data_IF_288493046584
#
_entry.id   IF_288493046584
#
_cell.length_a   1.000
_cell.length_b   1.000
_cell.length_c   1.000
_cell.angle_alpha   90.00
_cell.angle_beta   90.00
_cell.angle_gamma   90.00
#
_symmetry.space_group_name_H-M   'P 1'
#
loop_
_entity.id
_entity.type
_entity.pdbx_description
1 polymer ?
#
# COMPACT_ATOMS: atom_id res chain seq x y z
N UNK A 1 -36.79 -7.33 -8.60
CA UNK A 1 -35.34 -7.27 -9.82
C UNK A 1 -35.09 -5.88 -10.14
N UNK A 2 -33.97 -6.14 -10.58
CA UNK A 2 -33.94 -4.40 -11.10
C UNK A 2 -34.28 -4.88 -12.47
N UNK A 3 -34.90 -3.47 -12.82
CA UNK A 3 -34.87 -3.37 -14.71
C UNK A 3 -34.03 -3.17 -15.18
N UNK A 4 -33.08 -3.89 -16.28
CA UNK A 4 -31.74 -4.23 -16.89
C UNK A 4 -32.34 -3.36 -18.49
N UNK A 5 -33.44 -2.63 -18.91
CA UNK A 5 -33.45 -2.08 -20.38
C UNK A 5 -34.48 -1.00 -20.01
N UNK A 6 -33.91 0.31 -21.01
CA UNK A 6 -35.21 1.37 -21.35
C UNK A 6 -34.15 2.55 -20.63
N UNK A 7 -34.57 3.47 -20.74
CA UNK A 7 -34.13 4.87 -20.39
C UNK A 7 -33.28 5.31 -18.93
N UNK A 8 -34.24 4.11 -18.23
CA UNK A 8 -33.07 3.95 -16.54
C UNK A 8 -32.51 2.93 -16.72
N UNK A 9 -31.71 2.57 -17.45
CA UNK A 9 -30.42 1.11 -17.71
C UNK A 9 -29.37 2.48 -17.01
N UNK A 10 -29.07 1.41 -16.18
CA UNK A 10 -27.58 2.22 -15.44
C UNK A 10 -26.80 1.08 -16.41
N UNK A 11 -25.98 1.96 -17.11
CA UNK A 11 -24.96 1.65 -18.25
C UNK A 11 -23.73 1.67 -17.21
N UNK A 12 -23.08 0.99 -16.14
CA UNK A 12 -22.15 1.60 -15.10
C UNK A 12 -20.97 0.54 -16.21
N UNK A 13 -19.72 1.42 -16.42
CA UNK A 13 -18.84 0.89 -17.34
C UNK A 13 -18.11 -0.21 -17.22
N UNK A 14 -17.41 -0.81 -17.16
CA UNK A 14 -16.60 -2.09 -17.38
C UNK A 14 -15.00 -1.87 -17.26
N UNK A 15 -14.99 -0.44 -17.03
CA UNK A 15 -13.69 0.52 -16.59
C UNK A 15 -13.59 0.81 -15.13
N UNK A 16 -14.99 0.79 -14.33
CA UNK A 16 -14.45 0.84 -12.71
C UNK A 16 -13.65 0.15 -11.99
N UNK A 17 -13.01 -1.20 -12.45
CA UNK A 17 -12.34 -1.80 -11.25
C UNK A 17 -10.98 -2.39 -12.02
N UNK A 18 -10.42 -2.12 -13.50
CA UNK A 18 -9.34 -2.39 -13.95
C UNK A 18 -8.45 -1.33 -13.60
N UNK A 19 -8.17 -0.09 -12.83
CA UNK A 19 -7.29 0.57 -12.68
C UNK A 19 -6.73 -0.15 -11.34
N UNK A 20 -8.10 -0.04 -9.89
CA UNK A 20 -8.07 -0.44 -8.57
C UNK A 20 -6.84 -1.98 -8.50
N UNK A 21 -7.38 -2.85 -9.48
CA UNK A 21 -7.19 -4.16 -10.15
C UNK A 21 -5.79 -3.89 -10.39
N UNK A 22 -5.25 -3.35 -11.17
CA UNK A 22 -4.14 -2.98 -11.85
C UNK A 22 -2.87 -2.60 -10.58
N UNK A 23 -3.37 -1.43 -10.10
CA UNK A 23 -2.74 -0.74 -8.93
C UNK A 23 -2.27 -1.83 -8.19
N UNK A 24 -2.98 -2.78 -6.98
CA UNK A 24 -3.23 -3.79 -6.62
C UNK A 24 -1.86 -4.77 -7.01
N UNK A 25 -1.39 -5.15 -8.19
CA UNK A 25 -0.79 -6.07 -8.71
C UNK A 25 0.44 -5.34 -8.83
N UNK A 26 1.02 -4.09 -9.11
CA UNK A 26 2.08 -3.20 -9.16
C UNK A 26 2.57 -3.29 -8.10
N UNK A 27 1.90 -2.71 -6.87
CA UNK A 27 1.79 -2.36 -5.68
C UNK A 27 2.42 -3.96 -5.39
N UNK A 28 1.96 -4.77 -5.21
CA UNK A 28 2.46 -6.13 -4.31
C UNK A 28 3.55 -6.81 -5.02
N UNK A 29 3.94 -6.61 -6.23
CA UNK A 29 5.07 -7.06 -7.13
C UNK A 29 6.41 -6.22 -7.11
N UNK A 30 6.33 -5.11 -6.75
CA UNK A 30 7.05 -4.21 -6.22
C UNK A 30 7.62 -4.18 -4.71
N UNK A 31 6.70 -4.19 -3.53
CA UNK A 31 7.06 -4.51 -2.30
C UNK A 31 7.52 -5.93 -2.19
N UNK A 32 7.09 -7.10 -3.39
CA UNK A 32 7.84 -8.53 -3.17
C UNK A 32 9.15 -8.67 -3.52
N UNK A 33 9.50 -7.53 -4.84
CA UNK A 33 10.87 -7.59 -5.04
C UNK A 33 12.11 -6.57 -4.19
N UNK A 34 11.14 -5.92 -4.03
CA UNK A 34 11.60 -5.03 -2.17
C UNK A 34 12.49 -5.90 -1.31
N UNK A 35 11.54 -6.95 -0.94
CA UNK A 35 11.33 -7.75 0.28
C UNK A 35 12.46 -8.85 -0.52
N UNK A 36 12.16 -9.21 -1.47
CA UNK A 36 13.52 -9.97 -1.93
C UNK A 36 15.05 -9.82 -2.04
N UNK A 37 15.24 -8.48 -2.63
CA UNK A 37 16.20 -7.42 -2.27
C UNK A 37 16.86 -7.24 -1.08
N UNK A 38 15.61 -6.97 -0.01
CA UNK A 38 16.31 -6.62 1.32
C UNK A 38 16.60 -7.88 2.12
N UNK A 39 15.96 -9.06 1.96
CA UNK A 39 16.58 -10.19 2.50
C UNK A 39 17.74 -10.99 1.66
N UNK A 40 18.23 -10.63 0.47
CA UNK A 40 19.52 -10.91 -0.54
C UNK A 40 20.69 -10.32 0.89
N UNK A 41 20.21 -8.82 0.82
CA UNK A 41 21.33 -8.38 1.41
C UNK A 41 21.15 -8.58 2.62
N UNK A 42 20.13 -8.79 3.71
CA UNK A 42 20.72 -9.50 5.16
C UNK A 42 21.11 -10.46 5.02
N UNK A 43 21.06 -11.47 4.18
CA UNK A 43 21.13 -12.95 4.02
C UNK A 43 22.78 -12.82 3.69
N UNK A 44 23.01 -12.38 3.05
CA UNK A 44 24.77 -12.29 2.52
C UNK A 44 25.67 -11.41 3.51
N UNK A 45 24.96 -10.37 4.04
CA UNK A 45 25.71 -10.29 5.44
C UNK A 45 26.76 -10.99 6.34
N UNK A 46 27.93 -10.42 6.34
CA UNK A 46 28.84 -11.77 6.93
C UNK A 46 28.49 -10.81 8.68
N UNK A 47 28.58 -11.69 9.42
CA UNK A 47 28.91 -11.41 10.92
C UNK A 47 27.55 -11.09 11.59
N UNK A 48 27.42 -10.57 13.43
CA UNK A 48 25.80 -10.71 13.55
C UNK A 48 25.21 -9.29 13.06
N UNK A 49 23.69 -9.38 12.75
CA UNK A 49 23.19 -8.05 12.26
C UNK A 49 23.15 -7.43 13.83
N UNK A 50 23.80 -6.33 13.72
CA UNK A 50 24.19 -5.23 14.69
C UNK A 50 23.28 -3.71 13.31
N UNK A 51 22.94 -2.71 14.80
CA UNK A 51 22.48 -1.36 13.97
C UNK A 51 23.46 -0.52 12.84
N UNK A 52 25.00 -1.25 13.09
CA UNK A 52 25.77 -0.58 11.74
C UNK A 52 25.33 -1.24 10.43
N UNK A 53 25.12 -2.39 10.50
CA UNK A 53 24.71 -3.17 9.21
C UNK A 53 23.33 -2.92 8.78
N UNK A 54 22.23 -2.86 9.60
CA UNK A 54 21.42 -2.20 9.11
C UNK A 54 21.39 -0.97 8.67
N UNK A 55 21.60 0.02 9.63
CA UNK A 55 22.17 1.34 9.09
C UNK A 55 22.71 1.78 7.68
N UNK A 56 23.72 0.69 7.58
CA UNK A 56 24.47 0.57 5.92
C UNK A 56 23.27 0.90 5.03
N UNK A 57 22.85 -0.46 4.96
CA UNK A 57 22.25 -1.10 3.96
C UNK A 57 21.33 0.28 3.95
N UNK A 58 20.19 0.85 4.54
CA UNK A 58 19.54 2.13 4.25
C UNK A 58 19.88 3.28 4.12
N UNK A 59 20.99 3.56 4.23
CA UNK A 59 22.30 4.90 4.01
C UNK A 59 22.24 5.13 2.75
N UNK A 60 22.22 4.37 1.62
CA UNK A 60 22.58 4.59 0.64
C UNK A 60 21.36 5.49 -0.21
N UNK A 61 21.94 5.95 -1.08
CA UNK A 61 20.59 7.24 -1.43
C UNK A 61 19.54 6.15 -2.55
N UNK A 62 20.02 5.43 -3.13
CA UNK A 62 19.16 4.24 -4.09
C UNK A 62 18.06 3.52 -3.13
N UNK A 63 19.23 3.03 -1.88
CA UNK A 63 17.71 2.46 -0.99
C UNK A 63 17.26 3.10 -0.37
N UNK A 64 17.16 4.41 0.16
CA UNK A 64 16.63 5.13 0.52
C UNK A 64 15.14 5.51 -0.35
N UNK A 65 15.65 5.97 -1.64
CA UNK A 65 14.39 6.23 -2.59
C UNK A 65 13.70 4.79 -2.99
N UNK A 66 14.12 3.80 -3.03
CA UNK A 66 13.29 2.57 -3.29
C UNK A 66 12.52 2.23 -1.89
N UNK A 67 13.10 2.59 -0.73
CA UNK A 67 11.79 2.00 0.43
C UNK A 67 11.17 3.72 0.36
N UNK A 68 11.40 4.53 -0.05
CA UNK A 68 10.24 5.18 -0.16
C UNK A 68 9.11 4.93 -1.37
N UNK A 69 9.37 4.77 -2.32
CA UNK A 69 8.62 4.05 -3.41
C UNK A 69 7.47 3.21 -2.96
N UNK A 70 8.32 2.20 -2.24
CA UNK A 70 7.64 0.97 -1.29
C UNK A 70 6.66 1.65 -0.29
N UNK A 71 7.45 2.71 0.44
CA UNK A 71 6.33 3.02 1.39
C UNK A 71 4.80 3.69 0.89
N UNK A 72 5.17 4.51 -0.42
CA UNK A 72 3.87 4.58 -1.50
C UNK A 72 3.10 3.84 -1.79
N UNK A 73 3.74 2.82 -2.50
CA UNK A 73 3.28 1.72 -3.32
C UNK A 73 2.64 0.89 -1.57
N UNK A 74 2.96 0.97 -0.70
CA UNK A 74 2.18 -0.18 0.52
C UNK A 74 0.93 0.69 1.01
N UNK A 75 0.79 2.07 1.11
CA UNK A 75 -0.19 3.40 1.56
C UNK A 75 -0.95 2.62 0.46
N UNK A 76 -0.83 2.96 -1.09
CA UNK A 76 -1.96 2.33 -1.58
C UNK A 76 -2.29 0.77 -1.90
N UNK A 77 -1.69 0.18 -1.87
CA UNK A 77 -2.37 -1.31 -1.56
C UNK A 77 -3.13 -1.45 -0.37
N UNK A 78 -2.30 -0.75 1.00
CA UNK A 78 -3.55 -1.43 1.91
C UNK A 78 -4.87 0.16 1.63
N UNK A 79 -5.11 0.58 0.93
CA UNK A 79 -5.94 2.06 0.94
C UNK A 79 -6.87 0.98 0.03
N UNK A 80 -6.80 0.96 -0.93
CA UNK A 80 -7.33 0.00 -1.92
C UNK A 80 -8.43 -1.27 -1.37
N UNK A 81 -7.05 -2.43 -0.86
CA UNK A 81 -7.48 -3.48 0.10
C UNK A 81 -8.30 -3.26 1.11
N UNK A 82 -8.46 -1.97 2.31
CA UNK A 82 -9.31 -2.02 3.09
C UNK A 82 -10.25 -1.12 2.58
N UNK A 83 -10.65 -0.51 1.35
CA UNK A 83 -11.56 0.02 1.20
C UNK A 83 -12.66 -0.97 0.92
N UNK A 84 -12.06 -1.93 0.26
CA UNK A 84 -12.44 -3.14 -0.56
C UNK A 84 -13.72 -4.29 0.70
N UNK A 85 -12.56 -4.22 1.58
CA UNK A 85 -12.83 -4.89 2.89
C UNK A 85 -13.96 -4.05 3.55
N UNK A 86 -13.92 -3.26 3.62
CA UNK A 86 -15.29 -2.47 4.53
C UNK A 86 -16.34 -2.31 3.45
N UNK A 87 -16.35 -1.82 2.01
CA UNK A 87 -17.19 -2.33 1.52
C UNK A 87 -17.93 -3.95 1.38
N UNK A 88 -17.17 -4.80 1.35
CA UNK A 88 -18.10 -5.94 1.50
C UNK A 88 -18.11 -6.80 3.04
N UNK A 89 -17.70 -6.19 3.55
CA UNK A 89 -18.32 -6.79 5.03
C UNK A 89 -19.28 -6.35 5.82
N UNK A 90 -18.82 -4.42 6.12
CA UNK A 90 -19.28 -4.06 6.76
C UNK A 90 -21.16 -3.39 6.27
N UNK A 91 -21.76 -3.60 6.64
CA UNK A 91 -23.12 -3.34 6.23
C UNK A 91 -23.99 -1.78 6.62
N UNK A 92 -23.22 -1.74 8.32
CA UNK A 92 -23.64 -0.29 8.47
C UNK A 92 -23.27 0.92 7.60
N UNK A 93 -24.05 1.57 7.08
CA UNK A 93 -23.13 2.98 6.64
C UNK A 93 -22.32 3.72 7.11
N UNK A 94 -22.72 4.18 8.72
CA UNK A 94 -22.05 5.09 9.57
C UNK A 94 -21.06 4.25 9.97
N UNK A 95 -20.45 2.81 10.20
CA UNK A 95 -19.71 2.33 10.56
C UNK A 95 -18.83 2.31 9.48
N UNK A 96 -18.99 1.66 8.14
CA UNK A 96 -18.18 2.05 6.88
C UNK A 96 -17.41 3.35 6.63
N UNK A 97 -18.26 4.38 7.05
CA UNK A 97 -17.42 5.78 6.95
C UNK A 97 -17.15 6.01 7.72
N UNK A 98 -16.98 5.63 8.74
CA UNK A 98 -16.30 5.96 9.93
C UNK A 98 -14.82 4.96 9.70
N UNK A 99 -14.84 4.02 9.49
CA UNK A 99 -13.77 3.24 9.14
C UNK A 99 -13.27 3.49 7.71
N UNK A 100 -13.61 3.88 6.77
CA UNK A 100 -12.77 4.63 5.79
C UNK A 100 -12.18 5.98 6.12
N UNK A 101 -12.70 6.92 7.03
CA UNK A 101 -12.01 8.31 7.50
C UNK A 101 -10.98 7.59 8.75
N UNK A 102 -11.43 6.56 9.54
CA UNK A 102 -9.80 6.39 9.96
C UNK A 102 -8.99 5.55 9.52
N UNK A 103 -8.63 4.62 8.49
CA UNK A 103 -7.59 3.75 7.62
C UNK A 103 -7.62 4.67 6.78
N UNK A 104 -7.91 6.51 6.10
CA UNK A 104 -7.32 7.58 5.44
C UNK A 104 -6.09 8.55 6.57
N UNK A 105 -6.45 8.68 7.87
CA UNK A 105 -5.66 9.40 8.46
C UNK A 105 -5.01 8.12 8.98
N UNK A 106 -5.07 7.43 9.52
CA UNK A 106 -3.68 5.87 9.70
C UNK A 106 -2.95 6.00 8.71
N UNK A 107 -3.09 6.29 7.78
CA UNK A 107 -2.42 6.22 6.14
C UNK A 107 -1.72 7.24 5.89
N UNK A 108 -1.83 8.07 6.15
CA UNK A 108 -1.06 9.62 6.20
C UNK A 108 -0.49 9.29 7.30
N UNK A 109 -0.97 9.69 8.44
CA UNK A 109 -0.07 9.25 9.89
C UNK A 109 1.16 8.20 9.51
N UNK A 110 0.98 7.37 9.06
CA UNK A 110 2.16 6.56 8.38
C UNK A 110 2.90 6.99 7.48
N UNK A 111 2.56 7.73 6.32
CA UNK A 111 2.90 8.02 5.75
C UNK A 111 4.49 8.91 5.95
N UNK A 112 3.81 10.12 6.85
CA UNK A 112 4.28 11.04 7.27
C UNK A 112 5.74 10.66 8.11
N UNK A 113 5.07 9.33 9.23
CA UNK A 113 6.24 9.30 10.08
C UNK A 113 7.41 8.13 9.34
N UNK A 114 6.95 7.35 8.08
CA UNK A 114 7.83 6.59 7.10
C UNK A 114 8.90 7.67 6.81
N UNK A 115 8.44 8.85 6.05
CA UNK A 115 8.86 9.93 5.65
C UNK A 115 9.74 10.44 6.64
N UNK A 116 9.57 10.44 7.75
CA UNK A 116 10.51 11.01 8.61
C UNK A 116 11.71 10.50 9.12
N UNK A 117 11.12 9.10 9.51
CA UNK A 117 12.38 8.08 9.85
C UNK A 117 13.15 7.47 8.87
N UNK A 118 12.45 7.59 7.02
CA UNK A 118 13.81 7.16 6.16
C UNK A 118 14.54 8.61 6.13
N UNK A 119 14.36 10.12 6.33
CA UNK A 119 15.06 11.32 5.88
C UNK A 119 16.19 11.57 7.49
N UNK A 120 15.82 10.49 8.43
CA UNK A 120 16.79 11.29 9.62
C UNK A 120 17.90 10.69 10.11
N UNK A 121 18.61 9.89 9.05
CA UNK A 121 19.83 9.33 9.20
C UNK A 121 20.74 10.70 8.52
#
# INVERSE_FOLDING_TARGET
>A
MAVNYGSKRIVVGAHYGLRDWLAQRITAALMALFTVLLLVQVVFSKGPIRYDTWSGIFSSQWMKTLTFVVIVALLYHVWIGMRDIWMDYIKPASIKLVLNVFTIVWLVACAGWGIQVLWRF
#
